data_IF_856240153151
#
_entry.id   IF_856240153151
#
_cell.length_a   1.000
_cell.length_b   1.000
_cell.length_c   1.000
_cell.angle_alpha   90.00
_cell.angle_beta   90.00
_cell.angle_gamma   90.00
#
_symmetry.space_group_name_H-M   'P 1'
#
loop_
_entity.id
_entity.type
_entity.pdbx_description
1 polymer ?
#
# COMPACT_ATOMS: atom_id res chain seq x y z
N UNK A 1 19.00 -5.50 -5.94
CA UNK A 1 19.22 -4.81 -5.00
C UNK A 1 18.30 -5.64 -3.48
N UNK A 2 17.10 -5.72 -3.52
CA UNK A 2 16.11 -6.59 -2.57
C UNK A 2 15.84 -7.81 -2.92
N UNK A 3 15.88 -8.14 -4.41
CA UNK A 3 15.62 -9.61 -4.50
C UNK A 3 17.15 -10.34 -4.19
N UNK A 4 17.87 -9.74 -4.75
CA UNK A 4 19.57 -10.13 -4.59
C UNK A 4 19.65 -10.55 -2.79
N UNK A 5 19.39 -9.42 -1.78
CA UNK A 5 19.51 -9.31 -0.48
C UNK A 5 18.62 -11.16 0.27
N UNK A 6 17.42 -10.78 -0.92
CA UNK A 6 16.66 -12.11 -0.17
C UNK A 6 16.60 -13.70 -0.99
N UNK A 7 17.49 -13.58 -1.61
CA UNK A 7 17.57 -14.36 -2.22
C UNK A 7 16.77 -15.12 -3.29
N UNK A 8 15.79 -14.04 -3.82
CA UNK A 8 15.32 -14.31 -4.93
C UNK A 8 15.26 -14.45 -6.68
N UNK A 9 14.39 -15.43 -6.89
CA UNK A 9 15.02 -15.60 -8.97
C UNK A 9 15.08 -14.68 -9.35
N UNK A 10 15.72 -14.72 -10.92
CA UNK A 10 15.98 -13.54 -11.57
C UNK A 10 14.80 -13.02 -12.15
N UNK A 11 13.56 -13.21 -12.53
CA UNK A 11 12.54 -13.30 -12.82
C UNK A 11 11.20 -12.72 -11.62
N UNK A 12 12.14 -12.68 -10.43
CA UNK A 12 11.18 -12.10 -9.18
C UNK A 12 11.37 -10.74 -8.83
N UNK A 13 10.47 -9.75 -9.04
CA UNK A 13 10.55 -8.54 -9.01
C UNK A 13 9.90 -8.21 -7.37
N UNK A 14 10.23 -7.11 -6.20
CA UNK A 14 10.10 -7.14 -5.39
C UNK A 14 8.83 -5.47 -5.41
N UNK A 15 7.41 -5.66 -5.29
CA UNK A 15 6.33 -5.10 -5.90
C UNK A 15 6.27 -4.06 -4.89
N UNK A 16 6.13 -4.71 -3.54
CA UNK A 16 5.87 -3.69 -2.57
C UNK A 16 6.32 -4.28 -1.19
N UNK A 17 6.83 -3.35 -0.37
CA UNK A 17 7.47 -3.46 1.44
C UNK A 17 6.41 -3.25 1.90
N UNK A 18 5.55 -3.83 2.58
CA UNK A 18 5.03 -3.65 3.80
C UNK A 18 5.31 -3.58 5.04
N UNK A 19 5.67 -2.75 5.90
CA UNK A 19 6.06 -2.82 7.22
C UNK A 19 4.75 -3.24 7.95
N UNK A 20 4.72 -4.15 9.01
CA UNK A 20 3.33 -4.64 9.76
C UNK A 20 4.05 -4.71 11.34
N UNK A 21 3.11 -4.48 11.89
CA UNK A 21 3.78 -3.87 13.47
C UNK A 21 2.64 -3.52 14.13
N UNK A 22 2.25 -2.70 15.33
CA UNK A 22 1.53 -2.45 16.12
C UNK A 22 1.95 -0.32 16.25
N UNK A 23 0.61 0.65 16.13
CA UNK A 23 1.29 1.61 16.27
C UNK A 23 2.41 2.03 17.26
N UNK A 24 3.28 3.57 17.02
CA UNK A 24 3.58 3.91 18.19
C UNK A 24 2.85 4.26 19.18
N UNK A 25 2.52 4.88 20.43
CA UNK A 25 1.96 5.71 21.11
C UNK A 25 2.02 6.82 20.79
N UNK A 26 0.68 7.47 20.75
CA UNK A 26 0.89 8.81 19.85
C UNK A 26 0.78 8.60 18.43
N UNK A 27 0.52 7.74 17.69
CA UNK A 27 0.86 7.54 16.40
C UNK A 27 -0.07 8.52 15.41
N UNK A 28 0.25 9.52 14.56
CA UNK A 28 -0.37 10.50 13.80
C UNK A 28 -0.96 10.14 12.81
N UNK A 29 -2.20 9.98 12.21
CA UNK A 29 -2.29 10.24 10.90
C UNK A 29 -2.70 11.17 9.74
N UNK A 30 -2.82 11.71 8.86
CA UNK A 30 -3.20 12.75 8.46
C UNK A 30 -4.66 12.94 7.83
N UNK A 31 -5.53 13.84 8.00
CA UNK A 31 -7.12 13.94 7.96
C UNK A 31 -7.45 14.02 6.96
N UNK A 32 -7.49 12.59 6.00
CA UNK A 32 -7.14 12.64 4.72
C UNK A 32 -8.73 12.09 4.43
N UNK A 33 -9.94 12.52 3.53
CA UNK A 33 -10.99 12.35 3.33
C UNK A 33 -10.98 11.22 2.04
N UNK A 34 -11.94 10.84 1.85
CA UNK A 34 -11.73 9.24 0.73
C UNK A 34 -12.59 10.12 -0.19
N UNK A 35 -13.06 9.77 -1.54
CA UNK A 35 -13.96 10.78 -2.59
C UNK A 35 -15.24 9.76 -2.38
N UNK A 36 -16.14 10.67 -2.40
CA UNK A 36 -17.24 9.84 -2.89
C UNK A 36 -17.51 9.13 -3.47
N UNK A 37 -18.99 8.32 -3.49
CA UNK A 37 -18.77 7.05 -4.61
C UNK A 37 -19.37 7.50 -6.08
N UNK A 38 -20.09 8.54 -5.80
CA UNK A 38 -20.39 9.67 -6.95
C UNK A 38 -19.16 9.82 -7.96
N UNK A 39 -17.88 9.83 -7.02
CA UNK A 39 -16.97 10.70 -7.73
C UNK A 39 -15.65 9.26 -8.34
N UNK A 40 -16.08 8.25 -8.04
CA UNK A 40 -15.20 7.46 -8.51
C UNK A 40 -16.09 5.63 -9.20
N UNK A 41 -17.30 6.41 -9.51
CA UNK A 41 -18.07 5.15 -10.35
C UNK A 41 -19.12 5.94 -11.32
N UNK A 42 -19.23 5.23 -12.30
CA UNK A 42 -19.90 5.41 -13.08
C UNK A 42 -20.71 4.26 -13.55
N UNK A 43 -22.36 4.48 -13.46
CA UNK A 43 -23.39 3.31 -13.86
C UNK A 43 -24.08 3.22 -14.69
N UNK A 44 -24.27 2.40 -15.58
CA UNK A 44 -24.66 2.16 -16.74
C UNK A 44 -25.83 1.27 -16.88
N UNK A 45 -26.68 1.49 -17.34
CA UNK A 45 -27.67 0.78 -17.79
C UNK A 45 -27.40 -0.34 -19.02
#
# INVERSE_FOLDING_TARGET
FLGEILGRGEHEKAMLLMPVGYPADGAEVPNLQRKALDEISDFIE
#
